data_IF_431676029337
#
_entry.id   IF_431676029337
#
_cell.length_a   1.000
_cell.length_b   1.000
_cell.length_c   1.000
_cell.angle_alpha   90.00
_cell.angle_beta   90.00
_cell.angle_gamma   90.00
#
_symmetry.space_group_name_H-M   'P 1'
#
loop_
_entity.id
_entity.type
_entity.pdbx_description
1 polymer ?
#
# COMPACT_ATOMS: atom_id res chain seq x y z
N UNK A 1 0.18 20.75 11.95
CA UNK A 1 1.00 20.11 10.73
C UNK A 1 2.72 20.77 11.09
N UNK A 2 2.92 21.87 11.47
CA UNK A 2 4.61 22.26 11.66
C UNK A 2 4.88 21.75 13.03
N UNK A 3 3.90 21.70 13.60
CA UNK A 3 4.97 20.28 15.00
C UNK A 3 5.16 19.13 14.31
N UNK A 4 3.80 18.19 14.06
CA UNK A 4 3.86 16.87 13.35
C UNK A 4 5.17 16.87 12.19
N UNK A 5 4.94 17.48 11.34
CA UNK A 5 6.20 18.08 10.61
C UNK A 5 7.54 17.91 11.16
N UNK A 6 7.91 18.49 12.11
CA UNK A 6 9.35 18.46 13.01
C UNK A 6 9.22 17.18 13.65
N UNK A 7 8.59 17.00 13.87
CA UNK A 7 8.73 15.69 15.02
C UNK A 7 9.03 14.67 13.99
N UNK A 8 8.13 13.73 12.47
CA UNK A 8 8.61 13.00 11.41
C UNK A 8 9.94 13.30 11.04
N UNK A 9 10.36 14.94 10.74
CA UNK A 9 11.86 15.16 10.27
C UNK A 9 13.10 14.59 11.63
N UNK A 10 12.47 14.32 12.57
CA UNK A 10 13.28 14.17 13.88
C UNK A 10 13.31 12.69 13.60
N UNK A 11 12.37 12.13 13.73
CA UNK A 11 12.32 10.67 13.45
C UNK A 11 13.30 10.33 12.16
N UNK A 12 13.41 10.72 11.00
CA UNK A 12 13.65 10.37 9.59
C UNK A 12 15.59 10.87 10.11
N UNK A 13 15.64 11.77 10.70
CA UNK A 13 17.22 11.65 11.00
C UNK A 13 17.89 10.85 12.27
N UNK A 14 16.94 10.41 12.84
CA UNK A 14 17.18 9.44 13.99
C UNK A 14 17.68 8.29 13.10
N UNK A 15 16.57 7.75 12.06
CA UNK A 15 16.62 6.21 11.37
C UNK A 15 18.21 6.80 10.42
N UNK A 16 18.20 7.70 9.89
CA UNK A 16 19.39 8.23 8.75
C UNK A 16 20.26 7.79 9.59
N UNK A 17 20.70 8.28 10.40
CA UNK A 17 21.85 8.27 11.47
C UNK A 17 21.79 6.31 11.86
N UNK A 18 21.19 5.76 11.71
CA UNK A 18 21.31 4.05 12.02
C UNK A 18 21.62 3.52 11.04
N UNK A 19 20.79 3.55 9.73
CA UNK A 19 20.89 2.85 8.68
C UNK A 19 21.41 3.59 7.53
N UNK A 20 22.11 4.36 7.53
CA UNK A 20 22.54 5.48 6.40
C UNK A 20 21.77 6.10 5.31
N UNK A 21 21.71 7.36 5.14
CA UNK A 21 20.86 8.57 4.45
C UNK A 21 19.89 7.41 2.79
N UNK A 22 20.97 6.62 2.34
CA UNK A 22 20.49 5.92 0.79
C UNK A 22 19.67 4.86 1.76
N UNK A 23 19.40 4.57 2.71
CA UNK A 23 18.16 3.46 3.43
C UNK A 23 16.67 3.63 3.55
N UNK A 24 16.48 5.23 3.19
CA UNK A 24 15.56 5.89 3.44
C UNK A 24 15.08 6.70 2.04
N UNK A 25 13.86 6.24 1.85
CA UNK A 25 12.92 6.57 0.04
C UNK A 25 11.32 7.18 0.82
N UNK A 26 11.68 7.74 0.16
CA UNK A 26 9.95 8.90 0.31
C UNK A 26 8.92 7.49 -0.57
N UNK A 27 7.82 7.43 -0.03
CA UNK A 27 6.64 6.85 -0.30
C UNK A 27 6.38 7.39 -1.95
N UNK A 28 5.93 8.85 -1.74
CA UNK A 28 5.52 9.28 -2.88
C UNK A 28 6.52 8.99 -3.95
N UNK A 29 7.81 9.49 -3.67
CA UNK A 29 8.97 9.39 -4.83
C UNK A 29 8.84 7.55 -5.26
N UNK A 30 8.68 6.89 -4.31
CA UNK A 30 8.99 5.28 -4.71
C UNK A 30 7.75 4.85 -5.65
N UNK A 31 6.32 5.32 -5.51
CA UNK A 31 5.27 5.35 -5.98
C UNK A 31 5.42 5.88 -7.41
N UNK A 32 5.64 7.15 -7.53
CA UNK A 32 5.88 8.07 -8.62
C UNK A 32 6.66 7.55 -10.13
N UNK A 33 8.05 7.02 -9.37
CA UNK A 33 8.89 5.96 -10.29
C UNK A 33 8.10 4.65 -10.52
N UNK A 34 7.28 3.68 -9.93
CA UNK A 34 6.70 2.72 -10.45
C UNK A 34 5.62 3.23 -11.10
N UNK A 35 5.05 4.15 -11.39
CA UNK A 35 3.60 4.91 -11.95
C UNK A 35 4.49 4.87 -13.32
N UNK A 36 5.69 5.12 -13.66
CA UNK A 36 6.65 5.52 -15.18
C UNK A 36 6.22 4.26 -15.81
N UNK A 37 6.18 3.23 -15.15
CA UNK A 37 5.67 1.97 -16.28
C UNK A 37 4.08 1.87 -16.54
N UNK A 38 3.74 1.80 -17.87
CA UNK A 38 2.34 1.77 -18.33
C UNK A 38 1.61 0.46 -17.62
N UNK A 39 2.31 -0.42 -17.32
CA UNK A 39 1.11 -1.52 -16.53
C UNK A 39 1.01 -1.29 -15.06
N UNK A 40 1.50 -0.83 -14.54
CA UNK A 40 1.35 -0.05 -13.19
C UNK A 40 0.47 1.03 -13.23
N UNK A 41 0.55 1.84 -14.05
CA UNK A 41 -0.67 3.12 -14.19
C UNK A 41 -1.82 2.49 -14.45
N UNK A 42 -1.85 1.92 -15.48
CA UNK A 42 -3.45 0.69 -15.33
C UNK A 42 -3.52 0.43 -14.21
N UNK A 43 -2.68 -0.72 -13.68
CA UNK A 43 -3.41 -1.79 -12.70
C UNK A 43 -3.89 -0.41 -11.81
N UNK A 44 -3.19 0.68 -11.22
CA UNK A 44 -3.51 1.10 -9.80
C UNK A 44 -4.73 2.33 -10.16
N UNK A 45 -5.09 2.77 -11.49
CA UNK A 45 -6.16 3.60 -12.06
C UNK A 45 -7.23 2.47 -11.70
N UNK A 46 -7.58 1.31 -12.60
CA UNK A 46 -8.36 0.43 -12.26
C UNK A 46 -8.82 -0.04 -11.37
N UNK A 47 -8.12 -0.17 -10.14
CA UNK A 47 -8.11 -0.57 -8.55
C UNK A 47 -9.20 0.22 -8.07
N UNK A 48 -8.23 1.71 -8.42
CA UNK A 48 -8.60 2.80 -7.23
C UNK A 48 -10.16 2.64 -7.69
N UNK A 49 -10.53 2.85 -9.29
CA UNK A 49 -11.71 3.23 -9.65
C UNK A 49 -12.87 2.20 -9.58
N UNK A 50 -12.33 0.66 -9.19
CA UNK A 50 -13.30 0.04 -8.42
C UNK A 50 -13.72 -0.31 -6.87
N UNK A 51 -12.24 0.31 -6.35
CA UNK A 51 -13.07 0.96 -4.76
C UNK A 51 -13.50 2.15 -5.01
N UNK A 52 -13.57 3.09 -5.61
CA UNK A 52 -14.42 4.11 -5.41
C UNK A 52 -15.70 3.95 -5.66
N UNK A 53 -16.44 2.81 -6.64
CA UNK A 53 -17.42 2.38 -6.55
C UNK A 53 -17.85 1.89 -6.03
N UNK A 54 -17.23 0.73 -5.32
CA UNK A 54 -17.34 -0.50 -4.50
C UNK A 54 -17.46 0.07 -2.95
N UNK A 55 -16.97 0.75 -2.75
CA UNK A 55 -16.63 1.36 -1.15
C UNK A 55 -17.46 2.77 -0.83
N UNK A 56 -17.19 3.68 -1.92
CA UNK A 56 -18.19 4.77 -1.72
C UNK A 56 -18.89 4.83 -2.83
N UNK A 57 -20.06 3.95 -2.90
CA UNK A 57 -20.84 4.15 -4.29
C UNK A 57 -21.10 5.35 -5.11
N UNK A 58 -19.67 5.34 -5.85
CA UNK A 58 -19.79 6.27 -7.00
C UNK A 58 -19.92 5.89 -7.81
N UNK A 59 -21.01 6.41 -8.81
CA UNK A 59 -21.37 6.22 -9.94
C UNK A 59 -21.04 5.78 -10.61
N UNK A 60 -21.21 5.18 -12.09
CA UNK A 60 -20.81 5.07 -13.05
C UNK A 60 -20.14 6.26 -13.48
N UNK A 61 -20.79 7.51 -13.97
CA UNK A 61 -20.61 8.78 -14.61
C UNK A 61 -19.76 9.57 -13.57
N UNK A 62 -19.39 9.60 -12.36
CA UNK A 62 -18.04 10.15 -11.29
C UNK A 62 -17.20 8.83 -11.49
N UNK A 63 -17.33 7.38 -11.58
CA UNK A 63 -16.10 6.85 -11.75
C UNK A 63 -15.50 6.85 -13.05
N UNK A 64 -16.05 7.32 -14.61
CA UNK A 64 -16.04 7.65 -15.73
C UNK A 64 -14.93 9.10 -15.33
N UNK A 65 -15.78 10.07 -14.44
CA UNK A 65 -14.56 11.02 -14.86
C UNK A 65 -13.49 11.60 -13.89
N UNK A 66 -13.74 10.12 -13.06
CA UNK A 66 -12.30 10.45 -11.99
C UNK A 66 -11.27 9.69 -13.06
N UNK A 67 -11.89 8.57 -13.60
CA UNK A 67 -10.20 7.94 -14.25
C UNK A 67 -10.09 8.82 -15.40
N UNK A 68 -10.94 9.60 -16.44
CA UNK A 68 -10.31 10.53 -17.09
C UNK A 68 -9.14 11.81 -16.77
N UNK A 69 -9.66 12.10 -15.42
CA UNK A 69 -9.05 12.78 -14.57
C UNK A 69 -7.55 12.54 -13.89
N UNK A 70 -7.09 11.08 -13.91
CA UNK A 70 -6.46 10.42 -13.34
C UNK A 70 -5.25 10.26 -14.94
N UNK A 71 -5.94 9.55 -15.94
CA UNK A 71 -5.28 9.19 -17.05
C UNK A 71 -4.70 10.29 -17.57
N UNK A 72 -4.81 11.79 -17.36
CA UNK A 72 -4.32 12.65 -17.96
C UNK A 72 -2.95 13.51 -17.15
N UNK A 73 -2.86 12.85 -16.04
CA UNK A 73 -1.80 12.99 -14.93
C UNK A 73 -0.54 12.25 -15.18
N UNK A 74 0.30 13.05 -15.10
CA UNK A 74 2.21 12.35 -15.54
C UNK A 74 2.13 11.80 -14.15
N UNK A 75 3.28 10.69 -14.33
CA UNK A 75 3.52 10.21 -13.46
C UNK A 75 3.68 10.31 -11.52
N UNK A 76 4.06 11.36 -11.03
CA UNK A 76 4.13 12.50 -10.35
C UNK A 76 3.03 13.02 -9.47
N UNK A 77 2.48 13.88 -10.51
CA UNK A 77 1.41 13.94 -9.97
C UNK A 77 0.19 12.72 -9.99
N UNK A 78 0.15 11.92 -10.73
CA UNK A 78 -0.87 11.03 -10.19
C UNK A 78 -0.46 10.16 -9.02
N UNK A 79 0.65 10.07 -9.00
CA UNK A 79 1.26 9.38 -7.43
C UNK A 79 0.47 10.54 -6.04
N UNK A 80 0.46 11.75 -6.35
CA UNK A 80 0.00 12.93 -5.59
C UNK A 80 -1.28 12.81 -5.13
N UNK A 81 -1.90 12.77 -6.69
CA UNK A 81 -3.46 12.76 -6.69
C UNK A 81 -3.94 11.43 -6.06
N UNK A 82 -3.59 9.99 -6.35
CA UNK A 82 -3.37 8.86 -5.79
C UNK A 82 -3.79 8.81 -4.14
N UNK A 83 -3.02 9.64 -3.59
CA UNK A 83 -2.60 10.16 -1.88
C UNK A 83 -3.64 10.74 -1.37
N UNK A 84 -3.13 11.96 -2.11
CA UNK A 84 -4.36 12.90 -1.38
C UNK A 84 -5.64 13.09 -2.15
N UNK A 85 -6.27 12.21 -2.91
CA UNK A 85 -7.35 12.52 -3.31
C UNK A 85 -7.49 13.57 -4.43
N UNK A 86 -6.92 14.00 -4.62
CA UNK A 86 -6.57 15.76 -5.36
C UNK A 86 -5.64 15.54 -6.36
N UNK A 87 -5.71 16.46 -7.31
CA UNK A 87 -4.47 17.05 -8.59
C UNK A 87 -3.88 18.17 -7.52
N UNK A 88 -3.04 18.07 -7.70
CA UNK A 88 -2.02 19.40 -7.17
C UNK A 88 -2.50 20.35 -7.28
N UNK A 89 -2.77 21.32 -6.80
CA UNK A 89 -3.20 22.62 -6.92
C UNK A 89 -4.86 23.11 -7.14
N UNK A 90 -5.53 21.66 -7.44
CA UNK A 90 -6.97 21.62 -7.18
C UNK A 90 -7.88 21.91 -6.20
N UNK A 91 -8.73 22.57 -5.68
CA UNK A 91 -9.81 22.62 -4.90
C UNK A 91 -10.60 21.65 -5.13
N UNK A 92 -11.03 20.91 -5.67
CA UNK A 92 -11.82 19.69 -6.06
C UNK A 92 -10.99 18.57 -6.30
N UNK A 93 -11.79 17.52 -5.32
CA UNK A 93 -11.41 15.94 -5.33
C UNK A 93 -11.56 14.99 -6.70
N UNK A 94 -10.85 14.25 -6.89
CA UNK A 94 -10.78 13.61 -7.79
C UNK A 94 -11.49 12.37 -7.24
N UNK A 95 -10.89 12.01 -5.93
CA UNK A 95 -11.47 10.71 -5.03
C UNK A 95 -12.37 10.84 -4.21
N UNK A 96 -12.95 10.09 -3.60
CA UNK A 96 -14.14 10.59 -2.74
C UNK A 96 -13.19 10.60 -1.19
N UNK A 97 -12.16 10.29 -0.65
CA UNK A 97 -11.16 10.16 0.11
C UNK A 97 -9.61 9.72 -0.43
N UNK A 98 -8.69 10.51 0.76
CA UNK A 98 -7.19 10.21 0.57
C UNK A 98 -7.28 8.52 1.04
N UNK A 99 -5.49 8.44 0.64
CA UNK A 99 -5.21 7.32 0.81
C UNK A 99 -4.94 7.58 2.42
N UNK A 100 -5.61 6.80 3.60
CA UNK A 100 -5.76 7.41 4.75
C UNK A 100 -4.20 7.19 5.40
N UNK A 101 -3.78 6.06 5.34
CA UNK A 101 -2.80 5.31 5.97
C UNK A 101 -1.39 5.47 5.76
N UNK A 102 -0.90 5.98 4.40
CA UNK A 102 0.40 6.07 3.73
C UNK A 102 1.44 5.86 4.67
N UNK A 103 1.56 6.59 5.55
CA UNK A 103 2.08 7.13 6.78
C UNK A 103 2.43 6.11 7.58
N UNK A 104 1.65 5.07 8.02
CA UNK A 104 2.23 3.54 8.67
C UNK A 104 2.83 2.83 7.55
N UNK A 105 3.77 2.83 7.36
CA UNK A 105 4.75 2.17 6.14
C UNK A 105 5.01 0.71 6.13
N UNK A 106 4.68 0.56 7.99
CA UNK A 106 4.97 -0.94 8.34
C UNK A 106 3.47 -1.75 7.84
N UNK A 107 2.48 -1.29 8.25
CA UNK A 107 1.56 -1.80 7.94
C UNK A 107 1.08 -2.02 6.83
N UNK A 108 2.10 -1.90 4.91
CA UNK A 108 1.62 -2.03 3.60
C UNK A 108 2.64 -2.92 3.30
N UNK A 109 3.70 -3.20 3.96
CA UNK A 109 4.62 -4.67 3.87
C UNK A 109 5.53 -4.72 4.88
N UNK A 110 5.36 -6.06 4.43
CA UNK A 110 7.00 -6.49 6.23
C UNK A 110 8.12 -6.78 5.25
N UNK A 111 9.19 -6.91 5.64
CA UNK A 111 9.77 -7.56 4.76
C UNK A 111 10.00 -8.50 5.94
N UNK A 112 10.25 -10.24 5.40
CA UNK A 112 10.58 -11.68 6.07
C UNK A 112 11.53 -12.56 5.42
N UNK A 113 12.59 -12.11 6.21
CA UNK A 113 13.72 -13.14 5.39
C UNK A 113 14.37 -12.02 3.94
N UNK A 114 14.17 -12.46 3.54
CA UNK A 114 15.11 -11.88 1.53
C UNK A 114 13.34 -11.83 0.87
N UNK A 115 12.29 -12.01 1.10
CA UNK A 115 11.15 -11.91 0.70
C UNK A 115 10.00 -10.17 1.61
N UNK A 116 9.95 -9.88 0.49
CA UNK A 116 8.31 -9.07 1.27
C UNK A 116 7.13 -9.16 0.93
N UNK A 117 6.51 -9.48 2.60
CA UNK A 117 5.04 -9.72 2.63
C UNK A 117 4.09 -8.72 2.02
N UNK A 118 3.34 -8.75 1.28
CA UNK A 118 2.41 -7.99 0.98
C UNK A 118 0.82 -7.78 1.76
N UNK A 119 0.83 -6.65 1.99
CA UNK A 119 -0.17 -6.91 3.53
C UNK A 119 -1.64 -6.51 2.73
N UNK A 120 -3.06 -7.08 3.47
CA UNK A 120 -4.48 -6.77 3.12
C UNK A 120 -5.09 -6.34 4.01
N UNK A 121 -5.02 -5.22 4.37
CA UNK A 121 -5.48 -4.92 5.65
C UNK A 121 -7.95 -5.31 5.91
N UNK A 122 -7.75 -5.26 7.07
CA UNK A 122 -8.89 -5.47 7.35
C UNK A 122 -10.10 -4.06 7.07
N UNK A 123 -9.58 -3.48 7.23
CA UNK A 123 -10.36 -2.15 7.42
C UNK A 123 -10.60 -1.71 5.60
N UNK A 124 -11.85 -1.25 5.35
CA UNK A 124 -12.19 -1.45 3.65
C UNK A 124 -11.55 -0.11 3.30
N UNK A 125 -11.35 0.54 3.93
CA UNK A 125 -10.86 2.21 3.57
C UNK A 125 -9.27 2.09 3.35
N UNK A 126 -8.59 1.06 3.89
CA UNK A 126 -7.13 0.96 3.80
C UNK A 126 -6.91 0.28 2.58
N UNK A 127 -7.57 -0.23 1.62
CA UNK A 127 -7.63 -1.05 0.79
C UNK A 127 -6.54 -0.14 -0.37
N UNK A 128 -7.00 0.85 -0.35
CA UNK A 128 -6.31 1.94 -1.77
C UNK A 128 -4.87 1.91 -1.04
N UNK A 129 -3.98 2.19 0.12
CA UNK A 129 -3.43 2.19 0.53
C UNK A 129 -2.41 0.90 0.27
N UNK A 130 -2.88 -0.31 -0.03
CA UNK A 130 -2.42 -1.51 -0.27
C UNK A 130 -2.09 -1.59 -1.55
N UNK A 131 -2.88 -1.51 -2.30
CA UNK A 131 -2.93 -1.11 -3.88
C UNK A 131 -1.55 -0.51 -4.24
N UNK A 132 -1.39 0.79 -3.63
CA UNK A 132 -0.22 1.56 -4.25
C UNK A 132 1.14 0.98 -3.83
N UNK A 133 1.20 0.23 -2.29
CA UNK A 133 2.27 -0.55 -2.40
C UNK A 133 1.97 -1.76 -2.78
N UNK A 134 1.54 -2.29 -3.10
CA UNK A 134 1.86 -3.25 -4.08
C UNK A 134 1.86 -3.24 -5.79
N UNK A 135 1.71 -1.31 -6.16
CA UNK A 135 2.36 -1.33 -7.40
C UNK A 135 4.11 -1.04 -7.31
N UNK A 136 4.10 -0.27 -6.12
CA UNK A 136 5.93 -0.32 -5.89
C UNK A 136 6.20 -1.16 -6.10
N UNK A 137 5.69 -2.15 -4.79
CA UNK A 137 6.71 -3.62 -4.87
C UNK A 137 6.72 -4.38 -6.59
N UNK A 138 5.78 -4.81 -6.99
CA UNK A 138 5.85 -5.26 -8.76
C UNK A 138 6.08 -4.47 -9.81
N UNK A 139 6.69 -2.80 -9.66
CA UNK A 139 7.07 -2.21 -10.78
C UNK A 139 7.95 -1.72 -10.50
N UNK A 140 8.38 -1.13 -8.71
CA UNK A 140 9.68 -0.16 -8.74
C UNK A 140 10.84 -0.99 -8.76
N UNK A 141 12.29 -0.36 -9.70
CA UNK A 141 13.49 -0.95 -9.54
C UNK A 141 13.83 -1.98 -8.73
N UNK A 142 13.62 -1.30 -7.55
CA UNK A 142 14.48 -1.53 -6.09
C UNK A 142 13.29 -2.73 -5.29
N UNK A 143 12.37 -2.92 -6.12
CA UNK A 143 11.57 -4.01 -5.09
C UNK A 143 11.21 -5.20 -6.23
N UNK A 144 10.49 -5.26 -7.69
CA UNK A 144 10.34 -5.69 -8.86
C UNK A 144 10.92 -6.77 -8.57
N UNK A 145 12.03 -7.29 -8.08
CA UNK A 145 13.14 -8.36 -8.59
C UNK A 145 13.35 -8.99 -6.94
N UNK A 146 12.38 -8.49 -6.37
CA UNK A 146 12.56 -9.35 -4.61
C UNK A 146 11.29 -10.19 -4.69
N UNK A 147 11.70 -11.43 -4.05
CA UNK A 147 10.94 -11.90 -3.55
C UNK A 147 8.86 -11.28 -2.95
N UNK A 148 7.98 -11.75 -3.36
CA UNK A 148 7.12 -11.47 -2.75
C UNK A 148 6.52 -12.48 -2.44
N UNK A 149 5.89 -12.50 -1.06
CA UNK A 149 4.68 -13.44 -0.50
C UNK A 149 3.18 -12.44 -0.52
N UNK A 150 2.33 -12.34 -1.26
CA UNK A 150 1.12 -12.12 -1.46
C UNK A 150 0.10 -13.26 -1.18
N UNK A 151 -0.86 -12.89 -0.30
CA UNK A 151 -2.00 -14.24 0.32
C UNK A 151 -3.03 -13.63 -0.64
N UNK A 152 -2.78 -12.91 -1.76
CA UNK A 152 -3.89 -13.16 -2.35
C UNK A 152 -3.56 -14.16 -3.60
N UNK A 153 -2.79 -14.26 -3.93
CA UNK A 153 -2.21 -15.79 -4.67
C UNK A 153 -2.95 -16.91 -4.91
N UNK A 154 -3.19 -17.08 -3.45
CA UNK A 154 -3.64 -18.87 -2.60
C UNK A 154 -5.47 -18.67 -2.72
N UNK A 155 -6.16 -17.46 -3.02
CA UNK A 155 -7.85 -17.08 -3.14
C UNK A 155 -7.93 -15.59 -2.63
N UNK A 156 -9.08 -15.73 -2.89
CA UNK A 156 -9.84 -14.03 -1.87
C UNK A 156 -9.26 -13.91 -1.07
N UNK A 157 -9.12 -12.96 -0.42
CA UNK A 157 -8.87 -12.42 0.95
C UNK A 157 -9.69 -11.66 1.43
N UNK A 158 -11.27 -11.24 0.82
CA UNK A 158 -11.90 -10.77 0.75
C UNK A 158 -13.29 -11.47 0.41
N UNK A 159 -14.43 -11.50 0.98
CA UNK A 159 -15.26 -11.97 0.31
C UNK A 159 -16.95 -10.91 0.58
N UNK A 160 -18.18 -11.16 0.15
CA UNK A 160 -19.45 -10.08 0.85
C UNK A 160 -19.69 -10.27 1.95
N UNK A 161 -19.31 -11.26 3.06
CA UNK A 161 -19.02 -11.10 4.05
C UNK A 161 -18.43 -10.32 4.87
N UNK A 162 -16.94 -10.34 4.84
CA UNK A 162 -15.93 -9.67 4.95
C UNK A 162 -14.82 -10.12 4.68
N UNK A 163 -13.64 -9.58 5.65
CA UNK A 163 -12.17 -10.09 6.03
C UNK A 163 -11.79 -11.66 5.85
N UNK A 164 -11.21 -12.13 4.92
CA UNK A 164 -10.75 -13.80 4.99
C UNK A 164 -9.59 -13.72 5.54
N UNK A 165 -8.75 -13.57 4.64
CA UNK A 165 -7.29 -13.62 5.16
C UNK A 165 -6.81 -12.04 5.23
N UNK A 166 -7.14 -11.42 5.91
CA UNK A 166 -6.46 -10.28 6.05
C UNK A 166 -5.04 -10.18 6.97
N UNK A 167 -4.31 -9.03 6.37
CA UNK A 167 -2.81 -9.15 7.54
C UNK A 167 -2.27 -7.85 7.44
N UNK A 168 -2.02 -7.09 8.69
CA UNK A 168 -1.22 -5.94 8.71
C UNK A 168 0.36 -5.93 9.14
N UNK A 169 1.21 -5.17 8.66
CA UNK A 169 2.70 -5.79 8.71
C UNK A 169 2.44 -5.54 10.31
N UNK A 170 1.97 -4.55 10.61
CA UNK A 170 2.56 -4.19 12.24
C UNK A 170 2.30 -5.02 13.50
N UNK A 171 1.37 -6.52 12.49
CA UNK A 171 0.95 -7.09 13.79
C UNK A 171 2.45 -8.20 13.36
N UNK A 172 3.38 -8.23 12.71
CA UNK A 172 4.41 -9.17 12.21
C UNK A 172 5.30 -8.66 12.59
N UNK A 173 6.07 -9.53 13.84
CA UNK A 173 7.67 -9.23 14.22
C UNK A 173 8.55 -10.24 13.66
N UNK A 174 9.55 -9.56 13.02
CA UNK A 174 11.10 -10.65 12.54
C UNK A 174 11.59 -10.96 13.83
N UNK A 175 11.65 -12.01 14.52
CA UNK A 175 12.85 -11.90 15.98
C UNK A 175 13.67 -12.37 15.27
N UNK A 176 14.01 -13.32 14.55
CA UNK A 176 15.51 -14.29 14.47
C UNK A 176 14.68 -14.85 12.81
N UNK A 177 15.79 -15.39 11.81
CA UNK A 177 15.96 -16.16 11.00
C UNK A 177 15.03 -17.11 10.86
N UNK A 178 14.66 -17.80 12.15
CA UNK A 178 13.66 -18.80 12.33
C UNK A 178 12.45 -18.82 13.24
N UNK A 179 12.28 -17.65 13.50
CA UNK A 179 11.51 -16.95 14.27
C UNK A 179 10.55 -15.75 13.92
N UNK A 180 9.37 -16.10 13.58
CA UNK A 180 8.48 -14.50 13.21
C UNK A 180 7.06 -15.04 14.30
N UNK A 181 6.87 -13.75 15.14
CA UNK A 181 5.77 -13.60 15.75
C UNK A 181 4.44 -12.63 15.27
N UNK A 182 3.65 -13.32 14.98
CA UNK A 182 2.18 -12.53 14.62
C UNK A 182 1.42 -12.62 15.51
N UNK A 183 0.68 -11.04 15.68
CA UNK A 183 -0.23 -10.54 16.43
C UNK A 183 -1.81 -11.60 15.68
N UNK A 184 -2.48 -12.31 16.12
CA UNK A 184 -3.59 -12.21 15.22
C UNK A 184 -5.30 -12.06 16.04
N UNK A 185 -5.87 -10.91 15.43
CA UNK A 185 -6.91 -10.29 15.87
C UNK A 185 -8.35 -9.74 15.09
N UNK A 186 -8.28 -8.56 15.33
CA UNK A 186 -9.22 -7.85 14.43
C UNK A 186 -8.90 -7.40 13.03
N UNK A 187 -7.16 -7.40 13.17
CA UNK A 187 -6.76 -6.68 11.89
C UNK A 187 -5.61 -7.92 10.87
N UNK A 188 -5.44 -8.85 11.90
CA UNK A 188 -4.87 -10.21 11.01
C UNK A 188 -5.86 -11.11 11.68
N UNK A 189 -6.03 -12.00 10.87
CA UNK A 189 -6.71 -13.39 10.87
C UNK A 189 -6.01 -14.74 10.85
N UNK A 190 -5.97 -15.54 11.16
CA UNK A 190 -5.87 -16.49 11.81
C UNK A 190 -5.77 -17.29 9.86
N UNK A 191 -6.34 -17.42 9.69
CA UNK A 191 -6.58 -17.54 7.27
C UNK A 191 -5.46 -17.32 7.19
N UNK A 192 -5.09 -15.87 7.57
CA UNK A 192 -3.71 -15.23 6.84
C UNK A 192 -2.63 -15.62 7.20
N UNK A 193 -2.40 -16.24 8.39
CA UNK A 193 -1.28 -17.12 9.13
C UNK A 193 -0.57 -18.16 8.79
N UNK A 194 -1.88 -19.20 8.66
CA UNK A 194 -1.93 -20.40 7.49
C UNK A 194 -1.52 -20.35 6.33
N UNK A 195 -2.28 -19.17 5.60
CA UNK A 195 -1.35 -18.89 4.23
C UNK A 195 -0.20 -18.12 4.52
N UNK A 196 0.44 -17.61 4.91
CA UNK A 196 1.54 -17.05 5.22
C UNK A 196 2.97 -18.52 5.63
N UNK A 197 2.56 -19.44 6.83
CA UNK A 197 3.58 -19.83 7.34
C UNK A 197 3.77 -21.00 5.73
N UNK A 198 3.48 -21.47 5.43
CA UNK A 198 4.43 -22.30 4.35
C UNK A 198 4.89 -21.47 3.42
N UNK A 199 4.85 -20.56 3.17
CA UNK A 199 5.54 -19.82 2.32
C UNK A 199 6.97 -19.50 2.61
N UNK A 200 6.90 -19.07 4.40
CA UNK A 200 8.10 -18.73 4.99
C UNK A 200 8.90 -19.65 5.40
N UNK A 201 7.97 -21.25 5.47
CA UNK A 201 9.10 -22.17 5.70
C UNK A 201 9.54 -23.52 4.37
N UNK A 202 9.53 -22.75 3.32
CA UNK A 202 9.47 -23.71 2.19
C UNK A 202 11.21 -23.98 1.89
#
# INVERSE_FOLDING_TARGET
LSALQREHDQLTRILAAVTGDEAQTDFRWLLSSALSADAARSEVIDTTIDLESELYGVDAAGCRRAREALEQLDATRLAEALITGRAPHATESILRWPAPNVLFARDLAVAIGDALGLTHAAEPGRRRDMTLMRAIARHHPLFKDVPHIDLADDGPVRDASGPIATLEGGDVQVMSEDVVLIGVGLRTTMEAVERLAPKLFA
#
